data_IF_429332380229
#
_entry.id   IF_429332380229
#
_cell.length_a   1.000
_cell.length_b   1.000
_cell.length_c   1.000
_cell.angle_alpha   90.00
_cell.angle_beta   90.00
_cell.angle_gamma   90.00
#
_symmetry.space_group_name_H-M   'P 1'
#
loop_
_entity.id
_entity.type
_entity.pdbx_description
1 polymer ?
#
# COMPACT_ATOMS: atom_id res chain seq x y z
N UNK A 1 -52.19 24.59 -2.35
CA UNK A 1 -52.09 23.25 -2.54
C UNK A 1 -50.93 23.40 -3.99
N UNK A 2 -49.78 23.44 -4.26
CA UNK A 2 -49.04 23.68 -5.38
C UNK A 2 -47.92 22.58 -5.37
N UNK A 3 -48.08 21.51 -5.92
CA UNK A 3 -47.06 20.63 -6.54
C UNK A 3 -45.58 21.07 -6.35
N UNK A 4 -44.54 20.89 -6.10
CA UNK A 4 -43.17 19.94 -6.43
C UNK A 4 -42.45 19.45 -6.08
N UNK A 5 -42.04 18.15 -6.22
CA UNK A 5 -41.02 17.30 -5.94
C UNK A 5 -39.66 17.97 -6.37
N UNK A 6 -39.03 18.79 -5.60
CA UNK A 6 -37.71 19.06 -6.12
C UNK A 6 -36.62 18.23 -5.96
N UNK A 7 -36.38 17.05 -6.15
CA UNK A 7 -34.94 15.89 -5.73
C UNK A 7 -33.65 16.27 -5.84
N UNK A 8 -33.37 16.79 -4.92
CA UNK A 8 -31.79 17.32 -5.17
C UNK A 8 -30.65 15.66 -5.25
N UNK A 9 -30.90 15.63 -6.37
CA UNK A 9 -29.76 14.76 -6.71
C UNK A 9 -28.63 15.03 -6.71
N UNK A 10 -28.08 15.62 -5.29
CA UNK A 10 -26.78 15.68 -5.39
C UNK A 10 -25.98 14.61 -6.57
N UNK A 11 -25.39 14.71 -7.79
CA UNK A 11 -25.10 13.57 -8.33
C UNK A 11 -23.31 13.57 -7.46
N UNK A 12 -23.32 12.50 -7.00
CA UNK A 12 -21.85 11.94 -6.25
C UNK A 12 -20.76 11.28 -7.48
N UNK A 13 -20.69 12.52 -8.15
CA UNK A 13 -19.68 11.51 -9.20
C UNK A 13 -18.35 11.70 -7.81
N UNK A 14 -18.52 10.66 -7.30
CA UNK A 14 -17.28 10.11 -6.58
C UNK A 14 -16.27 9.94 -7.77
N UNK A 15 -15.47 10.72 -8.93
CA UNK A 15 -14.35 10.60 -9.28
C UNK A 15 -13.44 10.05 -8.23
N UNK A 16 -13.52 8.76 -7.90
CA UNK A 16 -12.53 8.03 -7.66
C UNK A 16 -11.45 8.22 -8.66
N UNK A 17 -10.15 9.28 -8.06
CA UNK A 17 -9.28 9.14 -9.38
C UNK A 17 -8.46 8.25 -9.88
N UNK A 18 -8.56 7.29 -10.96
CA UNK A 18 -9.04 6.28 -11.08
C UNK A 18 -6.62 6.10 -11.16
N UNK A 19 -6.22 6.54 -10.88
CA UNK A 19 -4.58 6.16 -10.57
C UNK A 19 -4.37 5.21 -9.06
N UNK A 20 -5.43 3.89 -9.53
CA UNK A 20 -5.00 3.03 -8.47
C UNK A 20 -4.20 2.42 -9.55
N UNK A 21 -2.20 2.47 -8.71
CA UNK A 21 -1.52 2.13 -9.84
C UNK A 21 -1.90 0.35 -10.14
N UNK A 22 -1.23 0.03 -11.05
CA UNK A 22 -1.68 -1.20 -11.90
C UNK A 22 -1.43 -2.56 -10.82
N UNK A 23 -1.80 -3.73 -11.19
CA UNK A 23 -1.62 -4.98 -10.46
C UNK A 23 0.10 -5.03 -10.84
N UNK A 24 0.89 -4.85 -12.06
CA UNK A 24 1.62 -5.28 -12.14
C UNK A 24 2.86 -3.87 -11.36
N UNK A 25 2.38 -3.32 -11.57
CA UNK A 25 3.30 -1.86 -10.23
C UNK A 25 3.42 -2.51 -8.89
N UNK A 26 2.17 -2.86 -8.70
CA UNK A 26 2.48 -3.75 -7.23
C UNK A 26 3.38 -4.81 -6.91
N UNK A 27 3.30 -5.72 -8.37
CA UNK A 27 4.51 -6.76 -8.28
C UNK A 27 5.38 -6.12 -8.55
N UNK A 28 5.95 -5.03 -8.90
CA UNK A 28 7.14 -4.51 -9.29
C UNK A 28 7.66 -4.35 -7.79
N UNK A 29 7.13 -3.37 -7.11
CA UNK A 29 7.29 -3.01 -5.99
C UNK A 29 7.37 -3.70 -4.73
N UNK A 30 6.62 -5.20 -5.22
CA UNK A 30 6.90 -6.39 -3.96
C UNK A 30 7.76 -7.16 -4.53
N UNK A 31 8.28 -7.20 -5.90
CA UNK A 31 9.44 -7.93 -6.24
C UNK A 31 10.86 -7.17 -5.85
N UNK A 32 10.93 -5.88 -5.66
CA UNK A 32 11.97 -5.02 -5.26
C UNK A 32 12.07 -4.97 -3.80
N UNK A 33 11.03 -5.24 -2.95
CA UNK A 33 11.11 -5.38 -1.20
C UNK A 33 11.45 -6.26 -1.26
N UNK A 34 11.16 -7.73 -2.01
CA UNK A 34 12.02 -9.09 -1.61
C UNK A 34 13.68 -8.83 -1.65
N UNK A 35 14.26 -7.72 -2.75
CA UNK A 35 15.38 -7.63 -3.49
C UNK A 35 16.05 -7.15 -2.27
N UNK A 36 15.43 -6.09 -1.70
CA UNK A 36 16.03 -5.03 -0.68
C UNK A 36 15.98 -5.88 0.98
N UNK A 37 15.09 -6.35 1.39
CA UNK A 37 15.13 -7.46 2.05
C UNK A 37 16.27 -8.06 2.17
N UNK A 38 16.37 -9.32 1.18
CA UNK A 38 17.70 -10.01 0.80
C UNK A 38 19.00 -8.99 0.98
N UNK A 39 19.17 -8.09 0.93
CA UNK A 39 20.39 -7.02 0.58
C UNK A 39 20.55 -6.48 2.05
N UNK A 40 19.62 -7.31 3.06
CA UNK A 40 19.37 -6.57 4.40
C UNK A 40 19.04 -5.03 4.53
N UNK A 41 18.21 -4.00 3.32
CA UNK A 41 18.50 -2.93 3.38
C UNK A 41 16.45 -3.10 4.03
N UNK A 42 15.77 -2.93 4.88
CA UNK A 42 14.94 -3.37 5.38
C UNK A 42 14.03 -1.95 5.35
N UNK A 43 14.68 -0.86 5.72
CA UNK A 43 14.23 0.47 5.42
C UNK A 43 13.72 0.43 4.20
N UNK A 44 14.57 0.46 2.90
CA UNK A 44 14.14 0.33 1.60
C UNK A 44 13.14 -1.07 1.33
N UNK A 45 12.95 -2.46 2.06
CA UNK A 45 12.48 -3.42 1.44
C UNK A 45 10.81 -2.62 2.33
N UNK A 46 10.69 -2.31 3.28
CA UNK A 46 9.17 -1.40 4.12
C UNK A 46 9.00 -0.71 2.76
N UNK A 47 9.79 0.44 2.32
CA UNK A 47 9.18 1.26 1.85
C UNK A 47 8.35 0.69 0.47
N UNK A 48 9.20 -0.20 -0.32
CA UNK A 48 8.88 -0.75 -1.42
C UNK A 48 7.48 -2.19 -1.25
N UNK A 49 7.42 -2.51 -0.06
CA UNK A 49 6.28 -3.52 0.22
C UNK A 49 4.83 -2.74 0.61
N UNK A 50 5.43 -1.54 1.19
CA UNK A 50 4.05 -0.55 2.10
C UNK A 50 3.42 0.04 0.61
N UNK A 51 4.41 0.54 -0.82
CA UNK A 51 3.75 0.66 -1.87
C UNK A 51 3.00 0.16 -2.53
N UNK A 52 3.44 -1.28 -2.44
CA UNK A 52 2.92 -2.68 -3.04
C UNK A 52 1.54 -3.00 -2.32
N UNK A 53 1.57 -2.85 -1.14
CA UNK A 53 0.37 -2.57 -0.53
C UNK A 53 -0.50 -1.73 -0.93
N UNK A 54 -0.28 -0.21 -0.88
CA UNK A 54 -1.49 0.32 -1.45
C UNK A 54 -1.70 0.47 -2.81
N UNK A 55 -1.19 -0.19 -3.44
CA UNK A 55 -1.54 -0.86 -4.68
C UNK A 55 -2.37 -1.93 -4.80
N UNK A 56 -2.32 -2.64 -4.27
CA UNK A 56 -3.07 -4.16 -4.03
C UNK A 56 -3.33 -4.73 -2.73
N UNK A 57 -3.60 -4.40 -1.88
CA UNK A 57 -3.80 -5.09 -0.39
C UNK A 57 -3.85 -6.44 -0.58
N UNK A 58 -2.81 -6.88 -0.04
CA UNK A 58 -2.59 -8.82 0.05
C UNK A 58 -2.06 -9.05 1.13
N UNK A 59 -2.48 -10.38 2.11
CA UNK A 59 -2.09 -10.77 2.96
C UNK A 59 -0.31 -10.91 2.89
N UNK A 60 0.19 -11.48 1.60
CA UNK A 60 1.35 -11.62 1.42
C UNK A 60 2.43 -10.50 1.54
N UNK A 61 1.84 -9.56 1.29
CA UNK A 61 2.59 -8.14 1.20
C UNK A 61 2.57 -7.92 2.55
N UNK A 62 1.92 -7.47 3.35
CA UNK A 62 1.57 -7.28 4.81
C UNK A 62 2.67 -8.33 5.56
N UNK A 63 2.83 -9.58 5.37
CA UNK A 63 3.24 -10.48 6.36
C UNK A 63 5.00 -10.47 5.62
N UNK A 64 5.28 -10.15 4.28
CA UNK A 64 6.73 -9.58 4.38
C UNK A 64 7.17 -8.12 4.49
N UNK A 65 6.06 -7.22 4.69
CA UNK A 65 6.02 -5.88 5.67
C UNK A 65 6.41 -5.85 6.78
N UNK A 66 5.96 -7.00 7.67
CA UNK A 66 5.58 -7.24 9.05
C UNK A 66 6.79 -7.70 9.43
N UNK A 67 7.70 -8.89 8.55
CA UNK A 67 9.25 -9.57 9.12
C UNK A 67 10.09 -8.37 8.46
N UNK A 68 10.19 -7.50 7.61
CA UNK A 68 10.75 -6.35 7.51
C UNK A 68 10.62 -5.56 8.61
N UNK A 69 10.08 -5.19 8.93
CA UNK A 69 9.62 -4.21 10.85
C UNK A 69 10.26 -4.95 11.47
N UNK A 70 9.99 -6.52 12.07
CA UNK A 70 10.95 -7.06 12.98
C UNK A 70 12.33 -7.22 12.84
N UNK A 71 12.55 -7.49 11.42
CA UNK A 71 14.04 -7.29 11.33
C UNK A 71 14.59 -5.84 11.56
N UNK A 72 14.62 -4.81 10.90
CA UNK A 72 14.76 -3.54 11.49
C UNK A 72 14.92 -3.18 12.50
N UNK A 73 13.78 -3.77 13.99
CA UNK A 73 14.08 -3.18 15.00
C UNK A 73 14.92 -3.94 15.76
N UNK A 74 15.24 -5.42 15.44
CA UNK A 74 16.02 -6.13 16.43
C UNK A 74 17.35 -6.11 15.63
N UNK A 75 17.95 -5.08 14.51
CA UNK A 75 18.76 -4.34 13.84
C UNK A 75 19.30 -3.58 14.71
N UNK A 76 18.23 -2.34 15.17
CA UNK A 76 18.28 -0.87 15.88
C UNK A 76 18.86 -1.76 17.53
N UNK A 77 18.13 -2.38 17.92
CA UNK A 77 18.15 -3.20 19.26
C UNK A 77 19.62 -3.63 19.33
N UNK A 78 20.28 -4.13 18.17
CA UNK A 78 21.94 -5.19 18.34
C UNK A 78 23.18 -3.71 18.85
N UNK A 79 22.61 -2.55 18.29
CA UNK A 79 23.52 -1.34 18.10
C UNK A 79 23.41 -0.38 19.25
N UNK A 80 22.40 -0.87 19.99
CA UNK A 80 22.27 -0.07 21.23
C UNK A 80 23.54 -1.17 22.56
#
# INVERSE_FOLDING_TARGET
>A
MVSLLTVFQASLVFAADTTAGSPDEARQHFRRGIELYEDRDYNGAIVEFSRAYQIAPHFRILYNLAQAAQELHDWVSALE
#
